data_IF_484719547836
#
_entry.id   IF_484719547836
#
_cell.length_a   1.000
_cell.length_b   1.000
_cell.length_c   1.000
_cell.angle_alpha   90.00
_cell.angle_beta   90.00
_cell.angle_gamma   90.00
#
_symmetry.space_group_name_H-M   'P 1'
#
loop_
_entity.id
_entity.type
_entity.pdbx_description
1 polymer ?
#
# COMPACT_ATOMS: atom_id res chain seq x y z
N UNK A 1 -10.74 -8.15 -24.06
CA UNK A 1 -9.77 -8.81 -23.55
C UNK A 1 -10.36 -10.49 -23.38
N UNK A 2 -11.38 -10.47 -24.47
CA UNK A 2 -12.13 -12.00 -24.45
C UNK A 2 -12.88 -12.69 -23.40
N UNK A 3 -13.09 -11.80 -22.45
CA UNK A 3 -13.81 -12.91 -21.20
C UNK A 3 -15.31 -12.52 -21.70
N UNK A 4 -16.60 -13.49 -21.84
CA UNK A 4 -17.53 -13.20 -21.60
C UNK A 4 -18.27 -13.00 -20.14
N UNK A 5 -18.74 -12.31 -19.93
CA UNK A 5 -19.82 -11.47 -18.80
C UNK A 5 -21.45 -11.60 -18.38
N UNK A 6 -21.55 -12.72 -19.86
CA UNK A 6 -22.89 -12.51 -20.33
C UNK A 6 -23.40 -13.62 -18.50
N UNK A 7 -22.83 -14.02 -17.85
CA UNK A 7 -23.17 -15.03 -17.10
C UNK A 7 -23.53 -14.41 -15.38
N UNK A 8 -22.81 -13.16 -15.57
CA UNK A 8 -22.63 -12.11 -13.80
C UNK A 8 -23.42 -11.12 -14.62
N UNK A 9 -24.21 -10.59 -13.27
CA UNK A 9 -25.13 -9.48 -13.11
C UNK A 9 -24.19 -8.20 -13.25
N UNK A 10 -24.09 -7.40 -13.88
CA UNK A 10 -23.41 -6.11 -14.44
C UNK A 10 -24.57 -5.34 -13.41
N UNK A 11 -23.54 -4.76 -12.59
CA UNK A 11 -23.89 -2.97 -11.94
C UNK A 11 -23.36 -1.87 -12.59
N UNK A 12 -24.12 -0.59 -12.81
CA UNK A 12 -23.35 0.30 -13.68
C UNK A 12 -22.77 1.10 -12.15
N UNK A 13 -23.67 1.29 -11.25
CA UNK A 13 -23.21 2.18 -10.19
C UNK A 13 -22.82 0.58 -8.93
N UNK A 14 -21.72 1.27 -7.99
CA UNK A 14 -20.79 0.31 -7.24
C UNK A 14 -22.26 0.82 -6.01
N UNK A 15 -22.99 1.87 -5.76
CA UNK A 15 -23.63 1.92 -4.67
C UNK A 15 -24.78 0.83 -4.86
N UNK A 16 -25.29 0.32 -6.04
CA UNK A 16 -26.08 -0.45 -6.05
C UNK A 16 -26.14 -2.11 -5.94
N UNK A 17 -24.13 -2.58 -6.03
CA UNK A 17 -23.85 -3.50 -5.99
C UNK A 17 -23.64 -3.82 -4.18
N UNK A 18 -23.50 -2.43 -3.03
CA UNK A 18 -23.44 -2.73 -2.04
C UNK A 18 -24.83 -3.32 -1.14
N UNK A 19 -25.91 -2.73 -1.63
CA UNK A 19 -27.00 -3.30 -1.53
C UNK A 19 -27.79 -4.38 -2.04
N UNK A 20 -27.32 -4.87 -3.15
CA UNK A 20 -27.67 -6.12 -3.24
C UNK A 20 -27.66 -7.30 -2.61
N UNK A 21 -29.14 -8.02 -2.68
CA UNK A 21 -29.05 -8.98 -1.50
C UNK A 21 -28.56 -10.31 -1.35
N UNK A 22 -28.02 -10.47 -3.27
CA UNK A 22 -27.64 -11.82 -3.62
C UNK A 22 -26.34 -11.54 -3.14
N UNK A 23 -25.35 -10.32 -3.07
CA UNK A 23 -24.16 -10.13 -2.71
C UNK A 23 -23.47 -10.18 -0.86
N UNK A 24 -22.68 -11.13 -0.83
CA UNK A 24 -22.76 -11.32 0.79
C UNK A 24 -21.07 -10.68 0.91
N UNK A 25 -20.52 -10.51 0.00
CA UNK A 25 -18.88 -9.80 -0.16
C UNK A 25 -18.89 -9.21 -0.90
N UNK A 26 -18.19 -7.86 -1.03
CA UNK A 26 -17.76 -6.92 -1.88
C UNK A 26 -16.01 -6.84 -1.77
N UNK A 27 -15.26 -7.03 -3.11
CA UNK A 27 -14.44 -7.23 -3.31
C UNK A 27 -14.01 -5.51 -4.29
N UNK A 28 -13.10 -4.78 -3.41
CA UNK A 28 -12.63 -3.29 -4.01
C UNK A 28 -11.62 -3.26 -4.43
N UNK A 29 -11.19 -2.98 -5.70
CA UNK A 29 -10.21 -3.12 -6.79
C UNK A 29 -10.13 -1.38 -7.64
N UNK A 30 -10.91 -0.06 -7.23
CA UNK A 30 -10.90 0.72 -7.51
C UNK A 30 -9.42 1.53 -7.16
N UNK A 31 -9.11 1.56 -6.28
CA UNK A 31 -8.23 2.53 -6.14
C UNK A 31 -8.74 4.02 -5.56
N UNK A 32 -7.83 4.95 -4.76
CA UNK A 32 -7.93 6.14 -4.46
C UNK A 32 -8.42 6.30 -3.06
N UNK A 33 -8.14 6.79 -2.08
CA UNK A 33 -8.32 7.03 -1.00
C UNK A 33 -9.87 7.38 -0.58
N UNK A 34 -10.75 8.47 -1.53
CA UNK A 34 -11.87 8.70 -1.55
C UNK A 34 -12.64 8.19 -2.29
N UNK A 35 -13.92 9.27 -2.45
CA UNK A 35 -14.91 9.01 -3.65
C UNK A 35 -15.67 7.50 -3.75
N UNK A 36 -15.45 6.86 -4.86
CA UNK A 36 -16.10 5.86 -5.51
C UNK A 36 -15.61 4.67 -3.95
N UNK A 37 -14.28 4.37 -4.24
CA UNK A 37 -14.34 3.53 -3.19
C UNK A 37 -14.23 3.39 -1.96
N UNK A 38 -14.18 4.31 -1.68
CA UNK A 38 -14.65 4.84 -0.12
C UNK A 38 -16.21 4.64 0.53
N UNK A 39 -16.84 5.07 -0.21
CA UNK A 39 -18.27 5.38 -0.47
C UNK A 39 -18.76 3.66 -0.45
N UNK A 40 -18.07 3.02 -1.93
CA UNK A 40 -18.64 1.65 -1.96
C UNK A 40 -18.55 0.81 -0.54
N UNK A 41 -17.18 0.70 -0.08
CA UNK A 41 -17.11 0.08 1.23
C UNK A 41 -17.57 0.40 2.33
N UNK A 42 -18.01 1.44 3.23
CA UNK A 42 -18.68 2.20 3.37
C UNK A 42 -20.05 1.67 3.63
N UNK A 43 -20.71 1.75 2.38
CA UNK A 43 -22.25 1.11 2.43
C UNK A 43 -22.06 -0.24 2.12
N UNK A 44 -21.16 -0.87 2.15
CA UNK A 44 -21.26 -2.13 2.04
C UNK A 44 -20.99 -3.04 3.57
N UNK A 45 -20.43 -2.57 4.11
CA UNK A 45 -20.47 -2.36 5.79
C UNK A 45 -21.91 -2.02 6.20
N UNK A 46 -21.87 -0.71 5.86
CA UNK A 46 -23.51 -0.49 6.57
C UNK A 46 -24.73 -1.62 6.28
N UNK A 47 -24.63 -2.32 5.06
CA UNK A 47 -25.74 -3.22 4.55
C UNK A 47 -25.21 -4.24 5.10
N UNK A 48 -24.79 -4.66 5.72
CA UNK A 48 -23.78 -5.87 6.07
C UNK A 48 -23.56 -6.67 5.50
N UNK A 49 -22.57 -6.18 4.47
CA UNK A 49 -21.45 -7.26 3.77
C UNK A 49 -20.19 -7.24 3.92
N UNK A 50 -19.48 -8.30 4.00
CA UNK A 50 -17.82 -8.56 4.32
C UNK A 50 -17.44 -7.49 3.21
N UNK A 51 -15.96 -7.09 3.56
CA UNK A 51 -15.28 -6.33 2.49
C UNK A 51 -14.06 -6.81 2.27
N UNK A 52 -13.52 -6.91 1.17
CA UNK A 52 -12.43 -7.23 0.50
C UNK A 52 -11.59 -6.21 0.25
N UNK A 53 -10.55 -5.40 0.12
CA UNK A 53 -9.73 -4.55 -0.64
C UNK A 53 -8.25 -4.44 -0.68
N UNK A 54 -8.06 -4.10 -1.90
CA UNK A 54 -6.59 -4.39 -2.33
C UNK A 54 -5.67 -2.71 -2.17
N UNK A 55 -6.58 -1.92 -1.82
CA UNK A 55 -6.68 -0.36 -1.82
C UNK A 55 -5.93 0.60 -0.74
N UNK A 56 -4.47 0.44 -0.58
CA UNK A 56 -4.05 0.85 0.18
C UNK A 56 -3.70 1.98 1.09
N UNK A 57 -4.53 3.23 -0.23
CA UNK A 57 -4.26 4.81 0.13
C UNK A 57 -5.54 4.99 0.88
N UNK A 58 -6.91 3.27 0.74
CA UNK A 58 -8.19 3.86 1.79
C UNK A 58 -8.08 3.44 2.89
N UNK A 59 -7.49 2.29 3.16
CA UNK A 59 -6.77 1.58 4.34
C UNK A 59 -5.37 2.63 4.83
N UNK A 60 -4.49 3.04 4.63
CA UNK A 60 -4.18 4.13 5.20
C UNK A 60 -5.01 5.50 5.98
N UNK A 61 -5.69 5.98 4.87
CA UNK A 61 -6.14 6.87 5.49
C UNK A 61 -7.47 6.63 6.03
N UNK A 62 -8.36 5.32 5.80
CA UNK A 62 -9.74 5.30 6.82
C UNK A 62 -9.79 4.46 6.95
N UNK A 63 -8.88 3.50 7.40
CA UNK A 63 -8.73 2.08 8.07
C UNK A 63 -9.27 1.55 9.25
N UNK A 64 -8.69 2.89 10.32
CA UNK A 64 -9.15 2.66 11.58
C UNK A 64 -11.02 2.68 11.82
N UNK A 65 -11.53 3.80 10.87
CA UNK A 65 -12.64 4.25 11.18
C UNK A 65 -13.38 2.98 10.29
N UNK A 66 -13.15 2.57 9.02
CA UNK A 66 -13.57 1.47 8.76
C UNK A 66 -13.37 -0.12 9.43
N UNK A 67 -12.30 -0.04 9.88
CA UNK A 67 -12.39 -1.40 10.71
C UNK A 67 -13.06 -1.21 11.87
N UNK A 68 -13.36 -0.13 13.37
CA UNK A 68 -14.35 0.16 14.07
C UNK A 68 -15.50 -0.33 12.82
N UNK A 69 -16.18 0.43 11.84
CA UNK A 69 -17.28 -0.19 11.47
C UNK A 69 -17.68 -1.39 11.25
N UNK A 70 -16.47 -2.36 10.89
CA UNK A 70 -16.67 -3.95 10.55
C UNK A 70 -17.18 -4.49 11.53
N UNK A 71 -16.23 -4.06 13.03
CA UNK A 71 -16.30 -4.71 14.13
C UNK A 71 -17.82 -4.90 14.62
N UNK A 72 -17.82 -3.32 14.68
CA UNK A 72 -19.57 -2.95 15.05
C UNK A 72 -20.82 -3.46 14.81
N UNK A 73 -20.64 -4.05 13.43
CA UNK A 73 -21.12 -4.89 12.52
C UNK A 73 -20.86 -6.27 13.00
N UNK A 74 -20.02 -7.04 12.98
CA UNK A 74 -19.62 -7.91 13.37
C UNK A 74 -19.50 -8.70 11.65
N UNK A 75 -18.76 -7.77 10.83
CA UNK A 75 -18.35 -8.39 9.58
C UNK A 75 -16.72 -8.38 9.28
N UNK A 76 -16.16 -8.42 8.19
CA UNK A 76 -14.50 -8.62 7.92
C UNK A 76 -14.35 -7.65 7.22
N UNK A 77 -13.60 -6.84 7.13
CA UNK A 77 -12.69 -5.92 6.84
C UNK A 77 -11.07 -6.40 6.46
N UNK A 78 -10.81 -7.25 5.17
CA UNK A 78 -9.67 -7.71 4.68
C UNK A 78 -9.20 -7.00 3.63
N UNK A 79 -7.84 -7.10 3.83
CA UNK A 79 -7.20 -6.06 3.08
C UNK A 79 -5.51 -6.51 2.66
N UNK A 80 -5.77 -7.82 2.28
CA UNK A 80 -4.22 -8.53 2.22
C UNK A 80 -3.30 -8.14 0.89
N UNK A 81 -4.14 -8.06 -0.02
CA UNK A 81 -3.46 -7.60 -1.09
C UNK A 81 -3.30 -5.80 -0.89
N UNK A 82 -3.85 -5.16 -0.31
CA UNK A 82 -2.55 -3.56 0.11
C UNK A 82 -1.78 -3.19 -0.02
N UNK A 83 -0.83 -4.54 0.76
CA UNK A 83 0.77 -4.14 0.78
C UNK A 83 0.93 -5.63 0.32
N UNK A 84 2.43 -5.62 -0.40
CA UNK A 84 3.03 -6.56 -0.62
C UNK A 84 2.27 -7.51 -1.62
N UNK A 85 1.43 -6.97 -2.43
CA UNK A 85 0.58 -8.02 -3.33
C UNK A 85 1.00 -9.44 -3.54
N UNK A 86 0.07 -10.24 -3.38
CA UNK A 86 0.56 -12.01 -3.56
C UNK A 86 1.88 -12.37 -2.40
N UNK A 87 2.09 -11.43 -1.28
CA UNK A 87 3.09 -11.67 -0.17
C UNK A 87 2.10 -11.92 0.55
N UNK A 88 1.59 -12.81 2.46
CA UNK A 88 1.00 -12.71 2.80
C UNK A 88 1.53 -11.96 3.94
N UNK A 89 1.74 -11.02 4.03
CA UNK A 89 2.49 -10.48 5.04
C UNK A 89 1.35 -10.09 6.49
N UNK A 90 -0.15 -9.48 5.89
CA UNK A 90 -0.58 -8.76 6.84
C UNK A 90 -1.36 -10.19 7.53
N UNK A 91 -1.26 -11.46 7.14
CA UNK A 91 -1.83 -12.29 7.30
C UNK A 91 -0.81 -13.23 8.57
N UNK A 92 0.77 -12.85 7.99
CA UNK A 92 1.83 -13.09 9.03
C UNK A 92 1.75 -12.49 10.36
N UNK A 93 1.46 -11.31 10.01
CA UNK A 93 1.60 -9.65 11.38
C UNK A 93 0.44 -10.39 12.13
N UNK A 94 -0.68 -10.59 11.56
CA UNK A 94 -1.99 -10.77 12.14
C UNK A 94 -2.06 -12.24 12.79
N UNK A 95 -1.90 -13.29 12.35
CA UNK A 95 -2.27 -14.85 12.45
C UNK A 95 -0.64 -15.22 13.24
N UNK A 96 0.29 -15.20 12.03
CA UNK A 96 1.83 -16.11 12.52
C UNK A 96 2.57 -15.74 13.41
N UNK A 97 2.21 -14.41 13.62
CA UNK A 97 3.26 -13.54 14.71
C UNK A 97 2.67 -13.06 16.20
N UNK A 98 1.06 -13.20 16.46
CA UNK A 98 0.87 -13.01 17.07
C UNK A 98 0.88 -12.79 18.75
N UNK A 99 1.69 -14.40 18.89
CA UNK A 99 2.21 -13.94 20.40
C UNK A 99 3.61 -13.46 20.02
N UNK A 100 4.21 -12.54 19.30
CA UNK A 100 5.52 -12.01 19.63
C UNK A 100 5.09 -10.35 19.50
N UNK A 101 6.18 -10.10 20.13
CA UNK A 101 6.45 -8.57 20.82
C UNK A 101 6.96 -8.33 19.31
N UNK A 102 6.66 -7.19 18.18
CA UNK A 102 7.60 -6.39 16.95
C UNK A 102 8.00 -5.13 17.54
N UNK A 103 9.54 -4.99 17.23
CA UNK A 103 10.04 -4.36 17.97
C UNK A 103 10.41 -2.82 16.80
N UNK A 104 10.57 -3.78 15.53
CA UNK A 104 11.19 -2.56 14.29
C UNK A 104 10.46 -3.71 13.50
N UNK A 105 9.92 -2.52 12.04
CA UNK A 105 9.35 -3.12 10.71
C UNK A 105 10.21 -2.05 10.00
N UNK A 106 11.51 -3.22 9.12
CA UNK A 106 11.61 -2.08 8.31
C UNK A 106 11.99 -3.04 6.78
N UNK A 107 11.89 -2.56 5.51
CA UNK A 107 12.01 -3.13 4.57
C UNK A 107 11.79 -2.20 3.28
N UNK A 108 11.96 -2.85 1.55
CA UNK A 108 12.13 -2.24 0.63
C UNK A 108 10.07 -2.22 0.50
N UNK A 109 9.61 -1.23 0.06
CA UNK A 109 8.27 -1.24 -0.09
C UNK A 109 7.70 -0.82 -1.10
N UNK A 110 8.46 -0.53 -2.06
CA UNK A 110 8.61 0.38 -3.52
C UNK A 110 9.16 -0.67 -4.49
N UNK A 111 8.77 -1.54 -5.52
CA UNK A 111 9.91 -1.52 -6.42
C UNK A 111 10.14 -0.55 -7.39
N UNK A 112 9.15 0.04 -8.07
CA UNK A 112 9.66 1.02 -8.99
C UNK A 112 10.89 2.00 -8.27
N UNK A 113 10.97 2.28 -7.44
CA UNK A 113 12.22 3.02 -6.37
C UNK A 113 13.19 2.42 -6.11
N UNK A 114 13.35 1.22 -6.27
CA UNK A 114 14.17 0.09 -5.84
C UNK A 114 14.76 -0.09 -7.51
N UNK A 115 14.27 -0.63 -8.59
CA UNK A 115 14.53 -0.71 -9.92
C UNK A 115 15.13 0.65 -10.52
N UNK A 116 14.53 1.93 -10.02
CA UNK A 116 15.61 3.47 -10.36
C UNK A 116 16.85 2.96 -9.84
N UNK A 117 16.85 2.83 -8.47
CA UNK A 117 18.64 3.58 -7.29
C UNK A 117 18.98 1.83 -7.80
N UNK A 118 18.48 0.67 -8.39
CA UNK A 118 19.65 -0.26 -8.89
C UNK A 118 20.00 -0.10 -10.15
N UNK A 119 19.38 0.69 -11.12
CA UNK A 119 19.88 1.03 -12.86
C UNK A 119 20.73 1.80 -12.28
N UNK A 120 20.86 3.27 -11.32
CA UNK A 120 21.53 4.36 -11.64
C UNK A 120 22.82 4.05 -11.00
N UNK A 121 23.08 2.88 -10.09
CA UNK A 121 23.87 2.25 -9.44
C UNK A 121 24.87 1.52 -10.67
N UNK A 122 24.34 0.83 -11.54
CA UNK A 122 24.90 0.11 -12.07
C UNK A 122 25.14 0.12 -13.73
N UNK A 123 24.45 1.75 -13.92
CA UNK A 123 24.94 2.27 -15.18
C UNK A 123 25.35 3.80 -15.18
N UNK A 124 25.72 4.17 -13.93
CA UNK A 124 25.95 5.45 -13.86
C UNK A 124 25.15 6.58 -13.97
N UNK A 125 24.14 6.22 -14.73
CA UNK A 125 23.11 7.41 -14.93
C UNK A 125 22.13 8.06 -14.05
N UNK A 126 22.29 9.24 -14.88
CA UNK A 126 20.75 10.08 -14.04
C UNK A 126 19.60 9.80 -13.27
N UNK A 127 18.79 10.29 -12.40
CA UNK A 127 17.83 9.63 -12.08
C UNK A 127 16.43 9.99 -13.40
N UNK A 128 16.52 10.99 -14.11
CA UNK A 128 15.58 11.35 -15.20
C UNK A 128 15.92 10.62 -16.20
N UNK A 129 17.11 10.09 -16.61
CA UNK A 129 17.19 9.52 -17.38
C UNK A 129 16.40 7.69 -17.61
N UNK A 130 16.76 7.30 -16.23
CA UNK A 130 16.43 6.05 -15.88
C UNK A 130 15.26 5.79 -15.47
N UNK A 131 14.36 6.82 -15.18
CA UNK A 131 12.86 7.01 -14.77
C UNK A 131 12.17 6.81 -16.15
N UNK A 132 12.80 7.59 -17.11
CA UNK A 132 12.30 7.56 -18.63
C UNK A 132 12.38 6.18 -18.87
N UNK A 133 13.67 5.63 -18.77
CA UNK A 133 13.80 4.32 -19.52
C UNK A 133 12.87 2.90 -18.63
N UNK A 134 12.49 3.53 -17.03
CA UNK A 134 11.58 2.64 -16.16
C UNK A 134 10.65 3.02 -16.84
N UNK A 135 9.72 4.02 -17.39
CA UNK A 135 8.59 4.34 -18.28
C UNK A 135 8.67 3.84 -19.61
N UNK A 136 9.27 3.54 -20.09
CA UNK A 136 9.60 2.83 -21.29
C UNK A 136 9.05 1.51 -21.28
N UNK A 137 9.66 0.68 -20.27
CA UNK A 137 9.61 -0.58 -19.84
C UNK A 137 8.62 -1.18 -18.75
N UNK A 138 7.91 -0.52 -18.61
CA UNK A 138 6.30 0.05 -17.89
C UNK A 138 6.63 -0.44 -16.50
N UNK A 139 7.81 0.06 -15.95
CA UNK A 139 8.34 -0.63 -14.50
C UNK A 139 7.76 0.76 -13.57
N UNK A 140 7.58 1.92 -14.43
CA UNK A 140 6.91 3.38 -13.91
C UNK A 140 6.03 4.03 -14.91
N UNK A 141 4.74 4.60 -14.06
CA UNK A 141 3.65 5.21 -15.03
C UNK A 141 4.12 6.51 -15.60
N UNK A 142 3.41 7.27 -16.34
CA UNK A 142 3.56 8.24 -16.71
C UNK A 142 3.45 9.23 -15.86
N UNK A 143 2.75 9.24 -14.72
CA UNK A 143 3.19 10.13 -13.38
C UNK A 143 3.39 9.09 -12.34
N UNK A 144 4.73 9.07 -12.15
CA UNK A 144 5.69 8.64 -11.26
C UNK A 144 5.95 8.87 -9.92
N UNK A 145 4.91 10.43 -9.62
CA UNK A 145 4.98 11.06 -7.91
C UNK A 145 4.56 9.94 -7.05
N UNK A 146 3.57 9.18 -6.98
CA UNK A 146 3.19 8.58 -6.23
C UNK A 146 4.22 7.69 -5.50
N UNK A 147 5.57 7.02 -6.52
CA UNK A 147 6.11 5.94 -6.21
C UNK A 147 7.24 6.57 -5.49
N UNK A 148 7.54 7.74 -6.72
CA UNK A 148 9.38 8.47 -6.51
C UNK A 148 9.20 9.59 -5.34
N UNK A 149 8.04 10.08 -5.06
CA UNK A 149 8.34 11.05 -3.33
C UNK A 149 7.80 10.10 -2.47
N UNK A 150 7.62 8.57 -2.74
CA UNK A 150 7.90 7.87 -1.16
C UNK A 150 6.63 7.97 -0.80
N UNK A 151 5.41 8.37 -1.58
CA UNK A 151 4.23 8.35 -0.48
C UNK A 151 3.36 6.82 -0.76
N UNK A 152 3.46 5.77 -1.81
CA UNK A 152 3.18 4.37 -1.94
C UNK A 152 4.03 3.72 -1.01
N UNK A 153 4.93 3.66 -0.66
CA UNK A 153 6.03 3.03 0.58
C UNK A 153 5.46 3.76 1.84
N UNK A 154 5.14 5.23 1.83
CA UNK A 154 4.83 5.22 3.38
C UNK A 154 3.54 4.78 3.58
N UNK A 155 1.92 4.95 2.85
CA UNK A 155 0.73 3.87 2.80
C UNK A 155 0.81 2.60 3.09
N UNK A 156 2.21 1.93 2.88
CA UNK A 156 2.15 0.47 3.16
C UNK A 156 2.46 0.47 4.64
N UNK A 157 3.85 1.24 4.77
CA UNK A 157 4.52 0.89 6.37
C UNK A 157 3.28 1.51 7.25
N UNK A 158 2.02 3.11 6.79
CA UNK A 158 1.74 3.06 8.28
C UNK A 158 0.81 1.66 8.36
N UNK A 159 0.51 0.85 7.26
CA UNK A 159 -0.66 -0.25 7.37
C UNK A 159 0.24 -1.17 8.35
N UNK A 160 1.68 -1.25 8.27
CA UNK A 160 1.83 -2.70 8.28
C UNK A 160 2.81 -2.29 9.85
N UNK A 161 2.76 -0.81 10.18
CA UNK A 161 3.31 -0.31 11.62
C UNK A 161 1.98 -0.47 12.18
N UNK A 162 0.77 -0.29 11.95
CA UNK A 162 -0.50 -0.41 13.03
C UNK A 162 -0.60 -1.67 13.34
N UNK A 163 -0.60 -2.59 12.29
CA UNK A 163 -0.59 -4.34 12.44
C UNK A 163 0.50 -4.63 13.68
N UNK A 164 1.83 -4.23 13.27
CA UNK A 164 2.53 -4.72 14.14
C UNK A 164 3.00 -4.49 15.24
N UNK A 165 2.64 -3.19 16.16
CA UNK A 165 2.66 -2.17 16.62
C UNK A 165 0.86 -2.15 17.60
N UNK A 166 -0.18 -2.91 17.16
CA UNK A 166 -1.27 -2.88 17.76
C UNK A 166 -1.90 -1.10 18.01
N UNK A 167 -1.18 0.06 16.77
CA UNK A 167 -1.84 0.94 17.30
C UNK A 167 -2.90 1.10 15.80
N UNK A 168 -3.60 2.58 16.07
CA UNK A 168 -4.36 2.62 14.69
C UNK A 168 -3.35 3.18 13.89
N UNK A 169 -3.94 3.20 12.57
CA UNK A 169 -3.34 3.80 10.97
C UNK A 169 -3.10 4.83 11.38
N UNK A 170 -1.84 5.35 10.84
CA UNK A 170 -1.70 7.29 11.04
C UNK A 170 -0.54 7.66 10.04
N UNK A 171 -1.23 7.45 8.82
CA UNK A 171 -0.38 7.92 7.33
C UNK A 171 0.12 9.35 7.86
N UNK A 172 -0.42 10.64 8.18
CA UNK A 172 0.07 11.70 8.67
C UNK A 172 1.72 11.97 9.71
N UNK A 173 1.72 10.83 10.02
CA UNK A 173 2.34 10.84 11.42
C UNK A 173 3.82 9.97 10.72
N UNK A 174 3.71 9.29 9.17
CA UNK A 174 5.47 9.01 8.28
C UNK A 174 5.72 9.95 8.06
N UNK A 175 7.12 10.22 8.49
CA UNK A 175 8.10 11.17 7.55
C UNK A 175 8.60 10.26 6.11
N UNK A 176 7.95 11.10 4.78
CA UNK A 176 7.99 10.70 3.90
C UNK A 176 9.14 11.28 3.30
N UNK A 177 10.35 10.88 2.32
CA UNK A 177 10.74 11.57 1.52
C UNK A 177 11.28 10.77 0.51
N UNK A 178 10.98 11.28 -1.10
CA UNK A 178 11.34 10.31 -1.91
C UNK A 178 13.10 10.64 -2.55
N UNK A 179 12.97 10.15 -3.59
CA UNK A 179 14.64 9.88 -4.42
C UNK A 179 14.57 10.41 -5.48
N UNK A 180 14.18 11.90 -6.15
CA UNK A 180 14.42 12.34 -7.16
C UNK A 180 16.03 13.05 -6.85
N UNK A 181 16.03 13.28 -5.64
CA UNK A 181 17.45 14.60 -5.30
C UNK A 181 18.28 13.48 -5.29
N UNK A 182 18.17 11.91 -4.96
CA UNK A 182 19.37 10.83 -5.37
C UNK A 182 20.42 10.91 -6.69
N UNK A 183 21.36 11.33 -6.11
CA UNK A 183 22.46 11.88 -7.33
C UNK A 183 23.07 10.54 -7.70
N UNK A 184 24.05 10.25 -8.78
CA UNK A 184 25.10 9.15 -8.91
C UNK A 184 26.56 9.24 -8.46
N UNK A 185 26.72 10.81 -7.81
CA UNK A 185 27.92 10.76 -6.86
C UNK A 185 27.38 10.53 -5.49
N UNK A 186 26.17 10.67 -4.82
CA UNK A 186 25.37 9.96 -3.89
C UNK A 186 25.61 8.60 -3.88
N UNK A 187 25.26 8.17 -4.78
CA UNK A 187 25.36 6.23 -4.88
C UNK A 187 26.92 6.15 -5.05
N UNK A 188 27.62 6.82 -5.61
CA UNK A 188 28.74 6.38 -5.66
C UNK A 188 30.04 6.64 -4.53
N UNK A 189 29.41 7.28 -3.51
CA UNK A 189 30.39 8.01 -2.18
C UNK A 189 29.77 6.87 -0.96
N UNK A 190 28.80 6.38 -1.43
CA UNK A 190 27.65 5.78 -0.32
C UNK A 190 28.37 3.92 -0.46
N UNK A 191 28.67 3.62 -1.90
CA UNK A 191 29.54 2.65 -2.51
C UNK A 191 30.90 2.04 -1.62
N UNK A 192 31.66 3.77 -1.61
CA UNK A 192 32.80 3.86 -1.12
C UNK A 192 32.65 3.58 -0.01
N UNK A 193 31.97 3.83 1.11
CA UNK A 193 31.69 3.70 2.17
C UNK A 193 31.15 2.19 3.10
N UNK A 194 30.85 1.42 1.98
CA UNK A 194 29.79 0.06 2.35
C UNK A 194 28.68 0.03 2.33
N UNK A 195 28.04 1.29 1.51
CA UNK A 195 26.76 0.89 2.20
C UNK A 195 25.97 0.94 0.52
N UNK A 196 24.60 0.40 0.54
CA UNK A 196 23.91 1.09 -0.26
C UNK A 196 22.94 2.06 -0.35
N UNK A 197 22.30 3.13 -1.31
CA UNK A 197 20.90 3.70 -1.15
C UNK A 197 19.79 2.85 -1.68
N UNK A 198 18.20 2.71 -0.54
CA UNK A 198 17.48 2.27 -1.10
C UNK A 198 16.39 3.12 -0.32
N UNK A 199 15.19 3.39 -1.25
CA UNK A 199 14.16 3.57 -0.72
C UNK A 199 13.54 2.58 0.76
N UNK A 200 13.77 2.87 2.01
CA UNK A 200 13.22 2.17 3.20
C UNK A 200 12.28 2.66 3.65
N UNK A 201 10.95 1.68 4.13
CA UNK A 201 10.36 2.01 5.30
C UNK A 201 10.63 1.26 6.60
N UNK A 202 11.07 2.03 7.38
CA UNK A 202 10.98 2.57 8.87
C UNK A 202 10.59 2.84 9.50
N UNK A 203 10.14 1.67 10.53
CA UNK A 203 9.23 1.77 11.87
C UNK A 203 9.41 1.29 13.15
N UNK A 204 9.79 1.97 14.11
CA UNK A 204 10.41 1.23 15.18
C UNK A 204 9.33 1.71 16.28
N UNK A 205 9.20 1.08 17.61
CA UNK A 205 8.78 1.13 18.83
C UNK A 205 9.99 1.90 19.97
N UNK A 206 9.63 3.29 20.18
CA UNK A 206 10.54 4.05 21.05
C UNK A 206 9.74 4.04 22.38
N UNK A 207 10.48 4.36 23.82
CA UNK A 207 10.04 4.74 24.79
C UNK A 207 9.07 6.19 24.72
N UNK A 208 8.94 6.65 23.72
CA UNK A 208 8.15 7.85 23.50
C UNK A 208 6.56 7.61 22.31
N UNK A 209 7.14 6.54 22.21
CA UNK A 209 5.85 6.30 20.84
C UNK A 209 6.55 5.13 19.81
N UNK A 210 6.00 5.60 18.60
CA UNK A 210 5.86 4.96 17.31
C UNK A 210 6.77 6.00 16.18
#
# INVERSE_FOLDING_TARGET
RGVSLSDYTWHHDAATLATDKNVDVVVELIGGSDGIAKDLVEAALANGKHVVTANKALVAHHGAALAVAAENAGLVLAYEAAVAGGIPIIKALREGLSANTIDHVYGILNGTCNYILTSMRETGKEFQTVLTEAQELGYAEADPAFDVEGVDAAHKLSILASLAFGCRVNFDAVHVEGIRHVSPMDIEFAEELGYRIKLLGITCRTTGGI
#
